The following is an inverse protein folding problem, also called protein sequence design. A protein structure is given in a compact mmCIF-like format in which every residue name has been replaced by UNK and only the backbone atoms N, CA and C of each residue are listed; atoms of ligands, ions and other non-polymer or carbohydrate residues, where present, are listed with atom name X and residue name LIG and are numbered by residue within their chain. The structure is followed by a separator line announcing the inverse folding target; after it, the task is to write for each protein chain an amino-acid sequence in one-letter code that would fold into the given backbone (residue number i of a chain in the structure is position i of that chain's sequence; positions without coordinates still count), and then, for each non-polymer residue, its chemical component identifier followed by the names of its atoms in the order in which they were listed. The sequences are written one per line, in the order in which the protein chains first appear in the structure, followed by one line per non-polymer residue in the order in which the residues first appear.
data_IF_391682321613
#
_entry.id   IF_391682321613
#
_cell.length_a   1.000
_cell.length_b   1.000
_cell.length_c   1.000
_cell.angle_alpha   90.00
_cell.angle_beta   90.00
_cell.angle_gamma   90.00
#
_symmetry.space_group_name_H-M   'P 1'
#
loop_
_entity.id
_entity.type
_entity.pdbx_description
1 polymer ?
#
# COMPACT_ATOMS: atom_id res chain seq x y z
N UNK A 1 -19.17 -8.68 -1.41
CA UNK A 1 -17.77 -9.06 -1.39
C UNK A 1 -17.45 -8.85 -3.08
N UNK A 2 -16.76 -7.68 -2.80
CA UNK A 2 -16.03 -6.83 -4.00
C UNK A 2 -14.77 -7.63 -3.85
N UNK A 3 -14.59 -8.47 -5.01
CA UNK A 3 -13.19 -8.22 -4.93
C UNK A 3 -12.86 -7.21 -5.96
N UNK A 4 -12.88 -6.27 -5.52
CA UNK A 4 -11.64 -5.27 -6.28
C UNK A 4 -10.37 -5.48 -6.71
N UNK A 5 -10.66 -6.25 -7.82
CA UNK A 5 -9.44 -6.36 -8.94
C UNK A 5 -8.93 -4.83 -8.88
N UNK A 6 -7.85 -3.89 -8.57
CA UNK A 6 -7.51 -2.59 -7.96
C UNK A 6 -6.67 -2.66 -9.33
N UNK A 7 -7.30 -2.85 -10.40
CA UNK A 7 -6.47 -2.43 -12.08
C UNK A 7 -6.32 -0.99 -12.06
N UNK A 8 -5.42 -0.06 -12.20
CA UNK A 8 -5.94 0.72 -12.53
C UNK A 8 -4.79 1.34 -13.38
N UNK A 9 -5.22 1.65 -15.01
CA UNK A 9 -4.34 2.64 -15.78
C UNK A 9 -3.80 3.62 -15.42
N UNK A 10 -1.96 3.65 -16.39
CA UNK A 10 -1.48 4.61 -16.45
C UNK A 10 -2.30 6.16 -16.84
N UNK A 11 -1.88 7.00 -16.42
CA UNK A 11 -3.21 8.47 -16.28
C UNK A 11 -4.25 8.41 -15.14
N UNK A 12 -4.21 7.07 -14.44
CA UNK A 12 -5.47 7.40 -14.32
C UNK A 12 -4.76 7.83 -12.54
N UNK A 13 -5.70 9.06 -11.62
CA UNK A 13 -5.76 9.24 -10.69
C UNK A 13 -5.80 8.13 -9.61
N UNK A 14 -4.63 7.96 -8.53
CA UNK A 14 -4.42 7.41 -7.76
C UNK A 14 -5.64 7.73 -6.33
N UNK A 15 -6.27 6.41 -6.48
CA UNK A 15 -7.52 6.70 -5.61
C UNK A 15 -6.96 6.41 -4.03
N UNK A 16 -6.08 5.36 -3.87
CA UNK A 16 -5.42 5.19 -2.86
C UNK A 16 -3.82 4.89 -2.54
N UNK A 17 -3.30 5.05 -1.63
CA UNK A 17 -1.72 5.52 -1.62
C UNK A 17 -1.05 4.29 -1.35
N UNK A 18 -0.78 3.11 -1.51
CA UNK A 18 0.12 2.47 -1.74
C UNK A 18 1.00 1.66 -2.93
N UNK A 19 1.72 0.49 -2.91
CA UNK A 19 2.86 0.02 -3.60
C UNK A 19 1.56 -0.89 -4.38
N UNK A 20 1.82 -0.75 -6.14
CA UNK A 20 1.66 -0.42 -7.42
C UNK A 20 2.85 -1.43 -8.16
N UNK A 21 1.94 -2.68 -8.49
CA UNK A 21 2.46 -3.66 -9.18
C UNK A 21 2.53 -3.34 -11.18
N UNK A 22 3.04 -2.91 -11.88
CA UNK A 22 2.97 -2.67 -13.12
C UNK A 22 3.07 -4.22 -13.94
N UNK A 23 1.81 -4.50 -14.79
CA UNK A 23 1.96 -5.63 -15.30
C UNK A 23 3.50 -6.34 -15.73
N UNK A 24 4.50 -6.01 -16.08
CA UNK A 24 5.65 -6.65 -15.88
C UNK A 24 6.59 -6.76 -14.89
N UNK A 25 6.35 -6.31 -13.46
CA UNK A 25 6.04 -7.14 -12.08
C UNK A 25 6.50 -5.91 -10.98
N UNK A 26 7.16 -4.63 -11.66
CA UNK A 26 7.76 -3.74 -11.33
C UNK A 26 6.79 -3.18 -10.11
N UNK A 27 7.56 -3.01 -8.89
CA UNK A 27 6.55 -2.61 -7.95
C UNK A 27 6.97 -0.98 -7.40
N UNK A 28 6.01 0.11 -7.30
CA UNK A 28 6.32 1.55 -7.28
C UNK A 28 5.48 2.23 -5.94
N UNK A 29 5.51 2.82 -5.39
CA UNK A 29 5.39 3.66 -4.67
C UNK A 29 4.13 4.99 -5.17
N UNK A 30 3.17 4.68 -4.64
CA UNK A 30 2.02 5.98 -5.47
C UNK A 30 1.17 6.52 -4.16
N UNK A 31 1.37 7.71 -4.43
CA UNK A 31 0.33 8.46 -3.09
C UNK A 31 -1.09 8.61 -3.56
N UNK A 32 -1.97 8.78 -2.60
CA UNK A 32 -3.52 9.38 -2.99
C UNK A 32 -3.64 10.54 -3.63
N UNK A 33 -4.33 10.82 -5.01
CA UNK A 33 -3.90 12.18 -5.89
C UNK A 33 -2.86 11.98 -6.47
N UNK A 34 -2.13 11.31 -6.41
CA UNK A 34 -1.27 11.29 -8.02
C UNK A 34 -1.77 10.67 -9.06
N UNK A 35 -1.06 10.56 -10.06
CA UNK A 35 -1.13 9.90 -11.40
C UNK A 35 0.01 8.78 -11.52
N UNK A 36 -1.08 7.52 -12.11
CA UNK A 36 -0.30 6.13 -12.46
C UNK A 36 0.82 6.52 -13.27
N UNK A 37 2.06 6.64 -13.20
CA UNK A 37 2.83 6.61 -13.99
C UNK A 37 3.52 5.80 -15.17
N UNK A 38 3.61 5.70 -16.15
CA UNK A 38 3.97 4.72 -17.22
C UNK A 38 5.05 3.74 -16.30
N UNK A 39 4.88 2.51 -16.70
CA UNK A 39 5.73 1.16 -16.35
C UNK A 39 7.23 1.88 -16.68
N UNK A 40 8.09 1.15 -15.45
CA UNK A 40 9.24 2.08 -15.50
C UNK A 40 10.13 1.33 -16.42
N UNK A 41 10.16 0.10 -16.71
CA UNK A 41 10.58 -1.26 -17.45
C UNK A 41 10.24 -0.62 -19.12
N UNK A 42 9.05 -0.54 -19.59
CA UNK A 42 8.53 -0.28 -20.62
C UNK A 42 8.83 1.36 -21.25
N UNK A 43 8.62 1.85 -20.09
CA UNK A 43 7.89 3.51 -20.41
C UNK A 43 7.18 3.62 -21.57
N UNK A 44 6.12 1.85 -21.63
CA UNK A 44 4.55 2.37 -21.89
C UNK A 44 3.77 2.51 -21.17
N UNK A 45 2.35 2.83 -21.67
CA UNK A 45 1.01 2.92 -20.49
C UNK A 45 1.09 0.96 -20.36
N UNK A 46 0.77 1.22 -18.95
CA UNK A 46 0.40 -0.14 -18.54
C UNK A 46 -0.95 -0.27 -17.52
N UNK A 47 -0.90 -1.30 -16.79
CA UNK A 47 -1.96 -1.76 -15.99
C UNK A 47 -1.36 -1.83 -14.51
N UNK A 48 -1.32 -1.26 -13.61
CA UNK A 48 -0.72 -1.28 -12.25
C UNK A 48 -1.95 -1.98 -10.98
N UNK A 49 -1.39 -3.17 -10.48
CA UNK A 49 -2.38 -3.35 -10.07
C UNK A 49 -1.73 -3.35 -8.31
N UNK A 50 -2.92 -3.12 -7.38
CA UNK A 50 -2.23 -2.74 -5.93
C UNK A 50 -1.71 -3.95 -5.03
N UNK A 51 -0.27 -4.00 -5.00
CA UNK A 51 0.17 -4.89 -3.81
C UNK A 51 -0.58 -5.02 -2.29
N UNK A 52 -0.91 -5.83 -2.31
CA UNK A 52 -0.99 -5.95 -0.88
C UNK A 52 -0.12 -5.71 0.13
N UNK A 53 -0.42 -4.71 0.97
CA UNK A 53 0.19 -4.00 2.13
C UNK A 53 0.81 -4.73 2.85
N UNK A 54 1.76 -4.78 3.67
CA UNK A 54 2.41 -5.72 4.47
C UNK A 54 3.61 -4.43 4.65
N UNK A 55 3.60 -3.55 5.66
CA UNK A 55 4.48 -2.59 6.47
C UNK A 55 5.55 -3.47 7.78
N UNK A 56 6.21 -2.91 8.10
CA UNK A 56 7.06 -3.30 8.80
C UNK A 56 6.76 -1.76 10.21
N UNK A 57 6.79 -2.77 11.57
CA UNK A 57 7.34 -1.95 12.53
C UNK A 57 8.52 -0.41 11.97
N UNK A 58 8.06 0.75 12.48
CA UNK A 58 8.80 1.78 12.29
C UNK A 58 9.19 2.29 10.67
N UNK A 59 8.61 1.99 9.70
CA UNK A 59 7.73 2.38 8.51
C UNK A 59 7.24 2.96 8.86
N UNK A 60 7.29 4.12 7.50
CA UNK A 60 6.47 5.32 7.63
C UNK A 60 4.63 5.22 6.80
N UNK A 61 4.22 5.13 7.65
CA UNK A 61 2.29 5.14 6.98
C UNK A 61 2.58 6.11 6.06
N UNK A 62 1.87 4.93 4.93
CA UNK A 62 1.54 5.68 3.48
C UNK A 62 0.31 6.05 3.24
N UNK A 63 -0.68 5.55 3.97
CA UNK A 63 -2.00 5.91 3.95
C UNK A 63 -2.71 6.32 5.53
N UNK A 64 -3.92 6.79 5.46
CA UNK A 64 -4.35 6.69 6.89
C UNK A 64 -5.26 5.97 6.86
N UNK A 65 -5.16 5.01 7.75
CA UNK A 65 -6.32 3.73 7.78
C UNK A 65 -6.30 2.66 9.23
N UNK A 66 -6.85 2.26 8.53
CA UNK A 66 -6.58 0.75 9.82
C UNK A 66 -5.70 -0.68 9.22
N UNK A 67 -5.01 -0.76 10.06
CA UNK A 67 -3.46 -1.64 9.98
C UNK A 67 -3.95 -2.73 10.81
N UNK A 68 -4.06 -4.35 10.60
CA UNK A 68 -4.34 -4.97 11.25
C UNK A 68 -2.62 -5.90 11.01
N UNK A 69 -2.14 -6.13 12.34
CA UNK A 69 -1.06 -7.26 12.88
C UNK A 69 -1.65 -8.43 11.97
N UNK A 70 -0.26 -9.47 12.11
CA UNK A 70 -0.38 -11.05 12.10
C UNK A 70 -1.14 -11.61 12.86
N UNK A 71 -1.04 -11.20 14.12
CA UNK A 71 -1.97 -11.65 15.54
C UNK A 71 -3.49 -11.13 15.46
N UNK A 72 -3.64 -10.36 14.35
CA UNK A 72 -5.12 -9.66 14.66
C UNK A 72 -5.68 -8.18 15.43
N UNK A 73 -4.29 -7.84 16.19
CA UNK A 73 -4.60 -6.41 16.47
C UNK A 73 -5.03 -5.32 15.51
N UNK A 74 -6.07 -4.43 15.99
CA UNK A 74 -6.01 -3.38 14.98
C UNK A 74 -5.48 -2.16 15.35
N UNK A 75 -4.98 -1.02 14.72
CA UNK A 75 -4.10 0.27 14.88
C UNK A 75 -4.93 1.25 13.49
N UNK A 76 -5.07 2.47 14.04
CA UNK A 76 -5.45 3.43 13.31
C UNK A 76 -4.23 4.38 13.10
N UNK A 77 -3.54 4.43 12.04
CA UNK A 77 -2.36 4.91 11.76
C UNK A 77 -2.87 6.62 10.37
N UNK A 78 -2.42 7.37 10.47
CA UNK A 78 -2.49 8.50 10.10
C UNK A 78 -1.03 8.31 9.24
N UNK A 79 -1.38 8.94 8.00
CA UNK A 79 -0.32 9.13 6.77
C UNK A 79 0.60 9.91 7.38
N UNK A 80 1.87 9.58 7.53
CA UNK A 80 3.39 10.27 7.65
C UNK A 80 3.79 9.44 9.28
N UNK A 81 2.29 9.12 10.07
CA UNK A 81 3.05 8.25 11.35
C UNK A 81 4.04 7.43 11.19
N UNK A 82 4.77 6.72 11.86
CA UNK A 82 5.60 5.49 11.93
C UNK A 82 4.83 4.50 12.13
N UNK A 83 4.90 3.19 11.75
CA UNK A 83 4.16 1.90 12.24
C UNK A 83 4.91 1.75 13.58
N UNK A 84 3.86 1.52 14.64
CA UNK A 84 4.03 1.29 15.68
C UNK A 84 4.88 -0.18 16.06
N UNK A 85 5.36 -0.39 16.71
CA UNK A 85 5.68 -1.51 17.69
C UNK A 85 4.31 -2.37 18.07
N UNK A 86 4.45 -3.88 17.92
CA UNK A 86 3.09 -4.43 18.72
C UNK A 86 3.34 -3.98 20.14
N UNK A 87 1.77 -4.11 20.65
CA UNK A 87 2.28 -3.54 21.58
C UNK A 87 2.03 -4.10 22.97
N UNK A 88 1.21 -5.75 22.37
CA UNK A 88 1.42 -6.68 23.51
C UNK A 88 3.41 -6.87 23.91
N UNK A 89 4.04 -7.61 22.68
CA UNK A 89 5.06 -7.80 22.74
C UNK A 89 6.14 -6.68 22.96
N UNK A 90 6.00 -5.54 22.06
CA UNK A 90 7.26 -4.29 22.09
C UNK A 90 8.05 -4.98 20.74
N UNK A 91 7.65 -6.19 20.39
CA UNK A 91 8.68 -6.31 19.09
C UNK A 91 8.26 -5.60 17.37
N UNK A 92 8.78 -5.75 16.29
CA UNK A 92 9.06 -5.21 15.50
C UNK A 92 7.97 -6.48 14.55
N UNK A 93 6.65 -5.75 13.93
CA UNK A 93 5.77 -6.79 13.37
C UNK A 93 5.46 -6.59 11.99
N UNK A 94 4.63 -7.13 11.19
CA UNK A 94 4.18 -6.32 9.98
C UNK A 94 2.79 -6.37 10.35
N UNK A 95 2.45 -4.77 9.37
CA UNK A 95 1.01 -4.56 9.73
C UNK A 95 0.49 -4.43 8.18
N UNK A 96 -0.79 -4.71 8.12
CA UNK A 96 -1.30 -5.22 7.27
C UNK A 96 -2.36 -4.48 6.91
N UNK A 97 -3.11 -3.58 5.68
CA UNK A 97 -3.63 -2.34 5.82
C UNK A 97 -4.99 -3.15 5.35
N UNK A 98 -6.42 -3.14 6.48
CA UNK A 98 -7.29 -3.08 6.20
C UNK A 98 -8.14 -2.56 5.30
N UNK A 99 -8.59 -2.87 3.98
CA UNK A 99 -9.83 -2.22 2.89
C UNK A 99 -10.95 -3.17 2.80
#
# INVERSE_FOLDING_TARGET
MAHITDHHHTGETVSEAGAYICTTGEKKDLHQGETFPECPSTGNSTTWTHASHAHRTGETVMESGHYLDADGEHVVLQQGEKFPSCPSTGESITWTHEQ
#
